data_IF_328248279625
#
_entry.id   IF_328248279625
#
_cell.length_a   1.000
_cell.length_b   1.000
_cell.length_c   1.000
_cell.angle_alpha   90.00
_cell.angle_beta   90.00
_cell.angle_gamma   90.00
#
_symmetry.space_group_name_H-M   'P 1'
#
loop_
_entity.id
_entity.type
_entity.pdbx_description
1 polymer ?
#
# COMPACT_ATOMS: atom_id res chain seq x y z
N UNK A 1 21.93 -17.88 19.43
CA UNK A 1 20.73 -17.08 19.35
C UNK A 1 19.57 -16.86 18.53
N UNK A 2 18.59 -17.04 18.85
CA UNK A 2 17.23 -16.91 17.99
C UNK A 2 17.27 -14.81 17.47
N UNK A 3 17.61 -14.74 15.88
CA UNK A 3 17.31 -13.41 15.50
C UNK A 3 16.46 -13.66 14.90
N UNK A 4 15.70 -11.85 14.95
CA UNK A 4 14.35 -11.78 13.85
C UNK A 4 15.03 -10.48 13.51
N UNK A 5 13.47 -10.41 12.32
CA UNK A 5 13.99 -8.89 11.49
C UNK A 5 12.91 -8.21 12.18
N UNK A 6 13.45 -6.47 12.40
CA UNK A 6 12.67 -5.62 12.01
C UNK A 6 11.73 -4.98 11.68
N UNK A 7 10.68 -4.87 11.86
CA UNK A 7 9.06 -4.55 11.25
C UNK A 7 9.15 -3.51 9.88
N UNK A 8 10.20 -2.65 10.61
CA UNK A 8 10.27 -1.07 10.12
C UNK A 8 11.78 -1.19 9.24
N UNK A 9 12.80 -1.46 9.60
CA UNK A 9 13.97 -1.41 9.16
C UNK A 9 14.85 -2.73 8.23
N UNK A 10 13.87 -3.84 8.99
CA UNK A 10 14.50 -5.27 8.31
C UNK A 10 15.90 -5.58 8.75
N UNK A 11 16.02 -5.06 9.40
CA UNK A 11 17.65 -5.86 10.15
C UNK A 11 17.85 -6.68 11.08
N UNK A 12 18.35 -7.44 11.41
CA UNK A 12 18.24 -8.83 12.39
C UNK A 12 18.37 -8.66 13.66
N UNK A 13 17.71 -8.34 14.11
CA UNK A 13 17.97 -8.07 15.90
C UNK A 13 17.50 -9.06 16.54
N UNK A 14 18.18 -8.91 18.18
CA UNK A 14 17.49 -9.93 19.13
C UNK A 14 16.39 -9.98 19.57
N UNK A 15 16.00 -10.91 20.10
CA UNK A 15 14.09 -11.11 20.38
C UNK A 15 14.21 -10.85 21.57
N UNK A 16 15.17 -10.21 22.53
CA UNK A 16 14.89 -9.83 23.71
C UNK A 16 14.97 -7.80 23.55
N UNK A 17 15.16 -7.37 22.61
CA UNK A 17 15.78 -5.87 22.21
C UNK A 17 14.59 -5.34 22.46
N UNK A 18 14.24 -4.19 23.20
CA UNK A 18 12.78 -3.53 23.76
C UNK A 18 13.04 -2.73 22.66
N UNK A 19 13.94 -2.16 21.84
CA UNK A 19 14.34 -1.13 20.72
C UNK A 19 15.23 -1.60 19.93
N UNK A 20 15.05 -1.69 18.32
CA UNK A 20 15.99 -2.28 17.47
C UNK A 20 16.83 -0.68 17.57
N UNK A 21 17.86 -1.45 17.30
CA UNK A 21 19.51 -0.32 17.57
C UNK A 21 19.84 0.37 16.77
N UNK A 22 19.19 0.09 15.42
CA UNK A 22 19.35 0.72 14.00
C UNK A 22 18.55 1.66 13.48
N UNK A 23 17.03 1.83 14.04
CA UNK A 23 16.14 2.54 13.82
C UNK A 23 14.98 2.92 15.11
N UNK A 24 15.58 2.59 16.22
CA UNK A 24 14.93 3.04 17.39
C UNK A 24 12.93 2.64 17.62
N UNK A 25 12.99 1.73 16.50
CA UNK A 25 12.05 1.05 16.42
C UNK A 25 11.36 0.47 17.93
N UNK A 26 10.42 0.84 18.55
CA UNK A 26 9.84 -0.09 20.13
C UNK A 26 9.44 -1.52 20.08
N UNK A 27 9.55 -2.23 20.46
CA UNK A 27 8.95 -3.93 20.79
C UNK A 27 7.75 -4.03 22.39
N UNK A 28 7.76 -2.82 22.94
CA UNK A 28 6.62 -2.82 23.71
C UNK A 28 4.91 -3.06 22.96
N UNK A 29 4.02 -3.83 23.74
CA UNK A 29 2.52 -4.20 23.18
C UNK A 29 2.12 -3.25 22.29
N UNK A 30 1.49 -2.15 23.11
CA UNK A 30 1.43 -0.34 22.92
C UNK A 30 2.10 -0.20 21.55
N UNK A 31 3.18 -0.46 21.10
CA UNK A 31 3.69 1.11 19.65
C UNK A 31 3.35 -0.24 18.78
N UNK A 32 3.37 -1.60 19.02
CA UNK A 32 3.23 -2.56 18.05
C UNK A 32 1.95 -2.41 17.95
N UNK A 33 0.95 -2.56 18.48
CA UNK A 33 -0.31 -2.39 18.13
C UNK A 33 -0.72 -0.99 17.10
N UNK A 34 -0.22 -0.14 17.62
CA UNK A 34 -0.72 1.29 17.01
C UNK A 34 0.35 1.26 15.31
N UNK A 35 1.46 0.29 15.69
CA UNK A 35 2.14 0.26 14.41
C UNK A 35 1.13 -0.76 13.15
N UNK A 36 0.72 -1.23 13.72
CA UNK A 36 -0.33 -2.20 12.88
C UNK A 36 -1.60 -1.31 12.33
N UNK A 37 -2.16 -0.72 13.32
CA UNK A 37 -3.10 0.09 12.95
C UNK A 37 -2.96 1.09 12.03
N UNK A 38 -1.75 1.89 12.17
CA UNK A 38 -1.67 2.31 10.56
C UNK A 38 -0.81 1.56 9.72
N UNK A 39 -0.46 0.71 9.40
CA UNK A 39 -0.09 -0.15 8.62
C UNK A 39 -1.35 -0.56 7.53
N UNK A 40 -2.44 -1.01 8.57
CA UNK A 40 -3.98 -1.38 8.25
C UNK A 40 -4.69 -0.31 7.56
N UNK A 41 -4.66 1.32 8.36
CA UNK A 41 -4.87 2.44 7.77
C UNK A 41 -4.01 2.58 6.34
N UNK A 42 -2.80 2.59 6.20
CA UNK A 42 -2.43 2.91 4.97
C UNK A 42 -2.77 1.98 3.62
N UNK A 43 -3.30 0.53 3.98
CA UNK A 43 -3.75 -0.35 3.30
C UNK A 43 -5.64 0.13 2.44
N UNK A 44 -6.32 0.28 3.73
CA UNK A 44 -7.14 0.71 3.64
C UNK A 44 -7.24 2.12 2.25
N UNK A 45 -6.72 3.12 2.96
CA UNK A 45 -6.44 4.40 2.07
C UNK A 45 -5.62 4.07 0.79
N UNK A 46 -4.88 3.35 0.60
CA UNK A 46 -4.54 2.51 -0.62
C UNK A 46 -5.07 2.05 -1.27
N UNK A 47 -5.96 1.21 -1.17
CA UNK A 47 -7.44 0.51 -1.69
C UNK A 47 -8.39 1.51 -2.15
N UNK A 48 -8.63 2.35 -1.43
CA UNK A 48 -9.66 3.93 -1.54
C UNK A 48 -8.92 4.64 -3.05
N UNK A 49 -7.47 4.82 -2.97
CA UNK A 49 -7.07 5.67 -4.10
C UNK A 49 -6.77 4.42 -5.19
N UNK A 50 -6.81 3.28 -5.29
CA UNK A 50 -7.00 2.20 -6.21
C UNK A 50 -8.52 2.36 -6.62
N UNK A 51 -9.33 2.22 -6.04
CA UNK A 51 -10.65 2.21 -6.48
C UNK A 51 -11.15 3.57 -7.17
N UNK A 52 -10.65 4.45 -7.01
CA UNK A 52 -11.09 6.04 -7.47
C UNK A 52 -10.29 6.02 -9.02
N UNK A 53 -8.81 5.09 -9.26
CA UNK A 53 -8.18 5.56 -9.93
C UNK A 53 -8.72 4.18 -10.97
N UNK A 54 -9.46 3.32 -10.85
CA UNK A 54 -10.32 2.38 -11.65
C UNK A 54 -11.38 2.96 -12.21
N UNK A 55 -12.08 3.34 -11.63
CA UNK A 55 -13.29 4.33 -12.40
C UNK A 55 -12.82 5.45 -12.74
N UNK A 56 -11.71 6.31 -12.81
CA UNK A 56 -10.81 6.99 -14.11
C UNK A 56 -11.15 6.31 -15.01
N UNK A 57 -10.16 4.79 -15.17
CA UNK A 57 -9.52 4.10 -16.07
C UNK A 57 -10.92 3.81 -16.99
N UNK A 58 -12.26 3.15 -16.32
CA UNK A 58 -13.35 2.83 -16.76
C UNK A 58 -13.64 4.02 -17.62
N UNK A 59 -14.06 5.26 -17.01
CA UNK A 59 -14.73 6.37 -17.71
C UNK A 59 -13.81 6.92 -19.20
N UNK A 60 -12.42 6.68 -18.87
CA UNK A 60 -11.41 6.99 -20.20
C UNK A 60 -11.60 5.91 -21.61
N UNK A 61 -11.34 4.49 -20.42
CA UNK A 61 -11.89 3.41 -21.78
C UNK A 61 -12.92 3.68 -22.64
N UNK A 62 -14.45 3.87 -22.64
CA UNK A 62 -15.56 4.28 -22.55
C UNK A 62 -15.27 5.64 -23.83
N UNK A 63 -14.56 6.40 -23.27
CA UNK A 63 -14.84 7.40 -24.07
C UNK A 63 -13.83 7.41 -25.14
N UNK A 64 -12.77 6.26 -24.94
CA UNK A 64 -11.65 5.97 -26.35
C UNK A 64 -12.08 5.10 -27.16
N UNK A 65 -13.01 4.27 -26.48
CA UNK A 65 -14.14 3.14 -27.59
C UNK A 65 -15.15 3.78 -28.03
N UNK A 66 -16.11 4.82 -27.47
CA UNK A 66 -16.58 5.88 -28.29
C UNK A 66 -15.70 6.97 -29.51
N UNK A 67 -14.97 7.36 -29.51
CA UNK A 67 -14.20 8.04 -30.40
C UNK A 67 -13.98 7.35 -31.66
N UNK A 68 -13.24 5.81 -31.10
CA UNK A 68 -13.06 4.84 -32.34
C UNK A 68 -13.95 4.32 -32.75
N UNK A 69 -15.24 3.89 -32.36
CA UNK A 69 -16.82 3.64 -33.23
C UNK A 69 -17.09 4.59 -33.58
N UNK A 70 -16.99 6.46 -33.90
CA UNK A 70 -17.70 7.57 -34.30
C UNK A 70 -16.34 7.38 -35.70
N UNK A 71 -15.36 7.29 -35.23
CA UNK A 71 -14.08 7.42 -36.18
C UNK A 71 -14.49 6.25 -37.92
N UNK A 72 -14.72 4.97 -37.23
CA UNK A 72 -14.86 3.69 -37.86
C UNK A 72 -16.15 3.63 -38.43
N UNK A 73 -17.14 4.91 -38.14
CA UNK A 73 -18.22 4.58 -38.54
C UNK A 73 -18.24 5.92 -39.66
N UNK A 74 -17.50 6.40 -39.64
CA UNK A 74 -17.40 7.81 -40.65
C UNK A 74 -16.39 7.54 -42.09
N UNK A 75 -15.45 6.45 -41.68
CA UNK A 75 -14.56 5.96 -42.49
C UNK A 75 -15.50 4.52 -43.34
N UNK A 76 -16.58 4.46 -43.65
CA UNK A 76 -16.87 3.57 -43.84
C UNK A 76 -18.47 3.58 -44.47
#
# INVERSE_FOLDING_TARGET
MALHKCPECRHKISKIAKYCPHCGFSFNEADIEVYKQQLEQRRLHNQEINRKSAKLHLVWLMIFALVIGLAAWWNN
#
